data_IF_039049063961
#
_entry.id   IF_039049063961
#
_cell.length_a   1.000
_cell.length_b   1.000
_cell.length_c   1.000
_cell.angle_alpha   90.00
_cell.angle_beta   90.00
_cell.angle_gamma   90.00
#
_symmetry.space_group_name_H-M   'P 1'
#
loop_
_entity.id
_entity.type
_entity.pdbx_description
1 polymer ?
#
# COMPACT_ATOMS: atom_id res chain seq x y z
N UNK A 1 -10.73 12.47 -0.36
CA UNK A 1 -12.00 11.74 -0.98
C UNK A 1 -11.29 10.90 -2.57
N UNK A 2 -11.02 10.05 -2.97
CA UNK A 2 -10.81 9.59 -4.68
C UNK A 2 -12.49 8.73 -4.52
N UNK A 3 -13.07 9.11 -5.07
CA UNK A 3 -14.58 8.58 -6.06
C UNK A 3 -14.19 7.01 -6.64
N UNK A 4 -12.63 7.31 -7.30
CA UNK A 4 -12.44 6.05 -8.36
C UNK A 4 -11.20 5.72 -8.47
N UNK A 5 -10.49 5.36 -7.29
CA UNK A 5 -9.22 4.92 -7.62
C UNK A 5 -9.13 3.68 -8.60
N UNK A 6 -8.01 3.68 -9.47
CA UNK A 6 -8.23 2.15 -10.22
C UNK A 6 -9.20 2.38 -11.83
N UNK A 7 -9.14 3.64 -12.13
CA UNK A 7 -9.67 4.25 -13.25
C UNK A 7 -9.48 3.39 -14.49
N UNK A 8 -8.60 2.84 -14.55
CA UNK A 8 -7.96 1.77 -15.75
C UNK A 8 -8.93 0.40 -15.96
N UNK A 9 -8.95 -0.22 -14.59
CA UNK A 9 -9.49 -1.70 -14.56
C UNK A 9 -11.14 -1.58 -14.78
N UNK A 10 -11.20 -0.50 -14.07
CA UNK A 10 -13.20 0.62 -14.03
C UNK A 10 -13.61 0.97 -15.76
N UNK A 11 -12.76 1.23 -16.36
CA UNK A 11 -12.93 1.36 -17.64
C UNK A 11 -12.87 0.21 -18.77
N UNK A 12 -12.17 -0.86 -18.49
CA UNK A 12 -11.72 -2.43 -18.61
C UNK A 12 -12.96 -3.19 -17.95
N UNK A 13 -13.83 -2.79 -16.94
CA UNK A 13 -15.11 -3.72 -16.34
C UNK A 13 -14.02 -5.07 -16.01
N UNK A 14 -12.56 -4.37 -15.29
CA UNK A 14 -12.07 -5.86 -14.65
C UNK A 14 -12.13 -5.06 -12.77
N UNK A 15 -11.86 -6.22 -12.09
CA UNK A 15 -11.68 -5.95 -10.65
C UNK A 15 -10.49 -4.78 -10.24
N UNK A 16 -10.10 -4.29 -9.45
CA UNK A 16 -9.27 -3.92 -8.65
C UNK A 16 -9.81 -2.25 -8.52
N UNK A 17 -10.89 -1.59 -8.83
CA UNK A 17 -10.95 -0.23 -8.55
C UNK A 17 -11.40 -0.27 -7.17
N UNK A 18 -11.97 0.96 -6.99
CA UNK A 18 -12.30 1.53 -5.17
C UNK A 18 -13.12 2.91 -5.03
N UNK A 19 -13.52 2.67 -3.72
CA UNK A 19 -13.70 4.41 -3.53
C UNK A 19 -12.75 4.17 -2.39
N UNK A 20 -12.12 5.76 -2.13
CA UNK A 20 -11.61 5.62 -0.85
C UNK A 20 -11.74 7.27 -0.38
N UNK A 21 -11.93 7.36 1.03
CA UNK A 21 -12.70 8.34 1.62
C UNK A 21 -11.10 8.31 2.91
N UNK A 22 -10.90 9.50 3.15
CA UNK A 22 -10.00 9.64 4.94
C UNK A 22 -10.69 10.84 5.08
N UNK A 23 -10.38 11.12 6.86
CA UNK A 23 -9.85 12.01 7.40
C UNK A 23 -8.70 11.89 8.02
N UNK A 24 -8.24 13.60 7.46
CA UNK A 24 -6.84 13.55 7.75
C UNK A 24 -6.65 14.89 8.51
N UNK A 25 -6.29 14.53 10.20
CA UNK A 25 -5.74 16.20 10.88
C UNK A 25 -4.46 16.89 9.89
N UNK A 26 -4.68 18.24 10.92
CA UNK A 26 -3.94 19.17 10.33
C UNK A 26 -2.12 18.97 10.02
N UNK A 27 -1.85 17.74 10.70
CA UNK A 27 -0.42 17.22 10.91
C UNK A 27 -0.20 16.30 9.95
N UNK A 28 -1.05 16.04 9.44
CA UNK A 28 -0.87 14.92 8.17
C UNK A 28 -0.87 13.43 8.92
N UNK A 29 -1.41 13.37 9.81
CA UNK A 29 -2.13 11.93 10.54
C UNK A 29 -2.98 11.53 9.99
N UNK A 30 -3.64 10.65 9.80
CA UNK A 30 -5.04 9.53 9.21
C UNK A 30 -5.79 9.68 10.53
N UNK A 31 -6.84 10.07 10.78
CA UNK A 31 -8.23 9.52 11.48
C UNK A 31 -9.01 8.94 11.45
N UNK A 32 -9.34 8.80 10.04
CA UNK A 32 -10.53 7.63 9.65
C UNK A 32 -9.68 7.76 8.10
N UNK A 33 -10.02 5.91 8.17
CA UNK A 33 -9.64 5.41 6.23
C UNK A 33 -11.23 4.91 6.12
N UNK A 34 -11.59 4.73 5.04
CA UNK A 34 -12.47 3.91 4.59
C UNK A 34 -12.38 3.50 3.36
N UNK A 35 -12.08 2.57 2.80
CA UNK A 35 -12.25 1.96 1.16
C UNK A 35 -12.78 0.43 1.00
N UNK A 36 -14.03 0.92 0.26
CA UNK A 36 -14.85 -0.25 -0.73
C UNK A 36 -14.66 -0.28 -1.86
N UNK A 37 -14.43 -1.75 -1.96
CA UNK A 37 -14.29 -2.49 -3.25
C UNK A 37 -15.93 -3.25 -3.58
N UNK A 38 -16.41 -3.05 -4.74
CA UNK A 38 -17.49 -2.43 -5.16
C UNK A 38 -17.63 -4.24 -6.09
N UNK A 39 -16.58 -4.36 -6.28
CA UNK A 39 -16.61 -6.10 -7.43
C UNK A 39 -16.90 -6.86 -6.48
N UNK A 40 -15.54 -7.29 -4.81
CA UNK A 40 -16.13 -8.21 -4.31
C UNK A 40 -17.07 -7.86 -2.72
N UNK A 41 -17.35 -6.36 -2.96
CA UNK A 41 -18.48 -6.07 -2.15
C UNK A 41 -17.71 -6.21 -0.21
N UNK A 42 -16.50 -5.84 -0.61
CA UNK A 42 -15.76 -5.69 0.86
C UNK A 42 -15.68 -4.27 1.31
N UNK A 43 -15.75 -4.05 2.68
CA UNK A 43 -16.12 -2.67 2.82
C UNK A 43 -14.78 -2.72 4.18
N UNK A 44 -13.67 -1.63 3.92
CA UNK A 44 -12.44 -2.02 5.05
C UNK A 44 -12.73 -0.28 5.46
N UNK A 45 -12.78 -0.32 6.83
CA UNK A 45 -12.49 0.89 7.78
C UNK A 45 -11.75 0.79 8.76
N UNK A 46 -11.25 1.61 9.52
CA UNK A 46 -10.35 2.33 10.19
C UNK A 46 -10.40 3.77 10.81
N UNK A 47 -10.62 3.43 12.43
CA UNK A 47 -10.49 4.99 12.77
C UNK A 47 -9.18 4.89 14.04
N UNK A 48 -9.05 5.92 14.00
CA UNK A 48 -7.62 6.29 14.69
C UNK A 48 -7.63 5.81 16.33
N UNK A 49 -7.29 4.68 16.45
CA UNK A 49 -6.85 4.10 18.07
C UNK A 49 -8.61 3.00 18.46
N UNK A 50 -9.11 2.72 17.61
CA UNK A 50 -10.07 2.28 16.99
C UNK A 50 -9.76 0.48 16.36
N UNK A 51 -8.87 0.08 15.84
CA UNK A 51 -8.32 -0.49 15.32
C UNK A 51 -8.88 -1.05 13.87
N UNK A 52 -9.00 -1.75 12.89
CA UNK A 52 -9.52 -1.80 11.88
C UNK A 52 -11.02 -3.14 12.10
N UNK A 53 -11.85 -2.71 10.78
CA UNK A 53 -12.55 -3.33 10.72
C UNK A 53 -13.30 -3.84 8.92
N UNK A 54 -13.40 -4.99 9.02
CA UNK A 54 -13.75 -5.49 7.79
C UNK A 54 -14.86 -6.15 7.30
N UNK A 55 -15.78 -5.65 6.66
CA UNK A 55 -17.40 -5.66 6.20
C UNK A 55 -18.04 -5.29 7.59
N UNK A 56 -17.83 -4.45 8.59
CA UNK A 56 -18.13 -4.08 10.11
C UNK A 56 -17.66 -5.25 11.41
N UNK A 57 -16.88 -6.25 10.93
CA UNK A 57 -16.42 -7.54 11.61
C UNK A 57 -14.80 -6.59 12.32
N UNK A 58 -14.48 -6.77 13.28
CA UNK A 58 -13.09 -6.48 13.66
C UNK A 58 -12.11 -7.65 13.30
N UNK A 59 -11.29 -6.96 12.62
CA UNK A 59 -10.33 -7.48 11.57
C UNK A 59 -9.06 -7.15 12.10
N UNK A 60 -7.64 -8.75 12.21
CA UNK A 60 -6.50 -8.24 12.94
C UNK A 60 -5.75 -8.74 11.72
N UNK A 61 -4.56 -8.31 11.61
CA UNK A 61 -3.45 -9.50 10.25
C UNK A 61 -3.70 -10.58 11.16
N UNK A 62 -3.23 -11.03 9.87
CA UNK A 62 -2.91 -13.18 10.07
C UNK A 62 -1.77 -13.55 9.36
N UNK A 63 -0.34 -13.45 10.02
CA UNK A 63 0.77 -13.85 9.47
C UNK A 63 0.71 -15.35 9.39
N UNK A 64 -0.22 -16.25 9.09
CA UNK A 64 -0.23 -17.46 8.99
C UNK A 64 0.34 -17.99 7.55
N UNK A 65 0.61 -17.20 6.83
CA UNK A 65 0.63 -17.72 5.18
C UNK A 65 1.96 -18.10 4.91
N UNK A 66 2.43 -19.11 4.34
CA UNK A 66 3.75 -19.38 3.86
C UNK A 66 4.47 -18.79 2.62
N UNK A 67 3.58 -17.38 2.46
CA UNK A 67 3.93 -16.64 1.04
C UNK A 67 3.97 -15.44 1.46
N UNK A 68 5.33 -14.63 0.74
CA UNK A 68 5.16 -13.43 0.84
C UNK A 68 4.64 -13.00 -0.43
N UNK A 69 3.49 -11.87 0.07
CA UNK A 69 2.79 -11.01 -1.35
C UNK A 69 3.44 -9.95 -1.21
N UNK A 70 3.90 -9.72 -3.10
CA UNK A 70 4.16 -8.30 -3.27
C UNK A 70 2.81 -7.83 -4.40
N UNK A 71 2.30 -6.71 -4.17
CA UNK A 71 1.30 -5.82 -4.76
C UNK A 71 2.10 -5.04 -5.60
N UNK A 72 2.13 -4.49 -6.92
CA UNK A 72 2.64 -3.36 -7.73
C UNK A 72 1.25 -3.06 -8.81
N UNK A 73 1.85 -1.74 -9.01
CA UNK A 73 1.11 -0.88 -9.68
C UNK A 73 1.73 -1.22 -11.32
N UNK A 74 0.90 -0.31 -12.38
CA UNK A 74 1.27 -0.76 -13.61
C UNK A 74 2.74 0.24 -13.69
N UNK A 75 3.04 0.90 -12.97
CA UNK A 75 4.52 2.03 -13.10
C UNK A 75 5.59 0.98 -13.09
N UNK A 76 5.66 -0.09 -11.97
CA UNK A 76 6.34 -0.85 -12.02
C UNK A 76 7.00 -1.93 -12.76
N UNK A 77 6.20 -2.52 -13.85
CA UNK A 77 6.31 -3.21 -14.79
C UNK A 77 7.84 -3.13 -15.65
N UNK A 78 7.35 -1.84 -16.35
CA UNK A 78 8.59 -1.29 -17.12
C UNK A 78 10.09 -0.73 -16.48
N UNK A 79 9.80 -0.91 -15.16
CA UNK A 79 11.37 -0.24 -14.39
C UNK A 79 12.26 -1.72 -14.35
N UNK A 80 13.59 -0.56 -15.05
CA UNK A 80 15.26 -1.24 -15.11
C UNK A 80 15.69 -2.32 -14.04
N UNK A 81 14.87 -1.50 -12.31
CA UNK A 81 15.14 -2.37 -11.42
C UNK A 81 14.41 -3.54 -11.00
N UNK A 82 13.19 -3.85 -12.17
CA UNK A 82 12.18 -4.89 -11.58
C UNK A 82 12.88 -6.02 -11.26
N UNK A 83 13.83 -7.07 -12.20
CA UNK A 83 13.93 -7.85 -11.95
C UNK A 83 14.97 -7.96 -10.61
N UNK A 84 15.94 -7.15 -10.15
CA UNK A 84 16.42 -6.92 -8.75
C UNK A 84 15.44 -7.30 -7.53
N UNK A 85 14.29 -6.23 -7.83
CA UNK A 85 13.56 -6.37 -6.91
C UNK A 85 13.09 -7.38 -6.55
N UNK A 86 12.39 -7.63 -7.52
CA UNK A 86 11.67 -9.83 -7.37
C UNK A 86 12.38 -10.41 -6.97
N UNK A 87 13.37 -10.42 -7.78
CA UNK A 87 15.12 -11.36 -6.82
C UNK A 87 14.86 -11.34 -5.38
N UNK A 88 15.07 -10.05 -4.81
CA UNK A 88 15.71 -9.81 -3.41
C UNK A 88 14.51 -9.76 -2.77
N UNK A 89 13.18 -9.46 -2.86
CA UNK A 89 12.33 -10.03 -2.48
C UNK A 89 11.50 -11.75 -2.07
N UNK A 90 12.10 -12.06 -3.37
CA UNK A 90 12.07 -13.69 -3.11
C UNK A 90 13.28 -14.16 -1.94
N UNK A 91 14.70 -13.66 -2.07
CA UNK A 91 15.68 -13.96 -0.98
C UNK A 91 15.32 -13.72 0.42
N UNK A 92 14.61 -12.66 0.72
CA UNK A 92 14.04 -12.22 1.57
C UNK A 92 13.06 -13.48 2.65
N UNK A 93 11.80 -13.44 1.59
CA UNK A 93 10.75 -14.82 1.68
C UNK A 93 11.85 -15.86 2.03
N UNK A 94 12.46 -16.17 1.52
CA UNK A 94 13.27 -17.53 1.80
C UNK A 94 14.20 -17.56 3.19
N UNK A 95 14.44 -16.47 3.41
CA UNK A 95 15.65 -16.11 4.59
C UNK A 95 14.55 -15.92 5.99
N UNK A 96 13.22 -15.78 5.63
CA UNK A 96 12.50 -15.99 7.08
C UNK A 96 11.57 -16.93 6.71
N UNK A 97 11.99 -17.71 6.32
CA UNK A 97 11.15 -19.48 6.23
C UNK A 97 10.09 -19.75 5.31
N UNK A 98 9.67 -18.59 4.68
CA UNK A 98 8.35 -18.47 3.81
C UNK A 98 9.06 -19.56 2.65
N UNK A 99 8.11 -19.84 1.49
CA UNK A 99 8.04 -20.87 0.61
C UNK A 99 8.56 -20.37 -0.70
N UNK A 100 7.71 -19.24 -1.00
CA UNK A 100 8.03 -18.29 -2.09
C UNK A 100 7.40 -16.47 -2.13
N UNK A 101 7.42 -15.92 -3.06
CA UNK A 101 6.98 -14.66 -3.33
C UNK A 101 5.95 -14.65 -4.32
N UNK A 102 4.76 -14.24 -4.01
CA UNK A 102 3.80 -14.12 -4.77
C UNK A 102 3.61 -12.70 -5.49
N UNK A 103 3.74 -12.43 -6.55
CA UNK A 103 3.46 -11.53 -7.35
C UNK A 103 2.82 -11.16 -8.01
N UNK A 104 1.67 -9.94 -7.62
CA UNK A 104 0.72 -9.64 -8.34
C UNK A 104 0.43 -8.19 -8.53
N UNK A 105 0.14 -7.57 -9.66
CA UNK A 105 -1.29 -6.51 -10.38
C UNK A 105 -2.67 -6.65 -9.91
N UNK A 106 -3.08 -6.23 -8.93
CA UNK A 106 -4.66 -6.59 -8.65
C UNK A 106 -5.28 -5.36 -9.28
N UNK A 107 -4.85 -3.70 -8.88
CA UNK A 107 -5.60 -2.41 -9.38
C UNK A 107 -4.94 -1.55 -9.20
N UNK A 108 -5.68 -0.59 -8.74
CA UNK A 108 -5.64 0.66 -8.05
C UNK A 108 -4.34 0.73 -7.23
N UNK A 109 -3.75 2.07 -6.62
CA UNK A 109 -3.25 1.90 -5.75
C UNK A 109 -3.54 1.57 -4.32
N UNK A 110 -4.83 2.06 -3.76
CA UNK A 110 -5.63 1.36 -3.05
C UNK A 110 -6.00 -0.26 -2.57
N UNK A 111 -6.58 -0.53 -3.90
CA UNK A 111 -6.66 -1.92 -3.85
C UNK A 111 -5.50 -2.68 -3.09
N UNK A 112 -4.59 -2.05 -4.92
CA UNK A 112 -2.86 -3.10 -4.26
C UNK A 112 -2.48 -3.29 -2.87
N UNK A 113 -2.93 -2.04 -1.79
CA UNK A 113 -2.07 -1.94 -0.36
C UNK A 113 -3.56 -2.63 0.31
N UNK A 114 -4.61 -2.40 0.15
CA UNK A 114 -5.56 -3.72 0.67
C UNK A 114 -5.24 -4.91 0.67
N UNK A 115 -5.16 -5.43 -0.50
CA UNK A 115 -4.75 -6.45 -0.80
C UNK A 115 -2.86 -7.14 -0.43
N UNK A 116 -2.08 -6.10 -0.10
CA UNK A 116 -1.09 -6.33 0.46
C UNK A 116 -1.27 -6.79 1.97
N UNK A 117 -2.41 -6.16 2.39
CA UNK A 117 -2.29 -6.26 3.96
C UNK A 117 -3.14 -7.24 4.24
N UNK A 118 -4.34 -7.77 3.67
CA UNK A 118 -5.10 -8.98 3.74
C UNK A 118 -4.37 -10.36 3.42
N UNK A 119 -3.19 -10.23 3.13
CA UNK A 119 -2.68 -11.30 2.31
C UNK A 119 -1.21 -11.47 2.96
N UNK A 120 -0.85 -10.77 4.20
CA UNK A 120 0.27 -11.04 5.00
C UNK A 120 1.03 -12.20 5.29
N UNK A 121 2.01 -12.18 5.16
CA UNK A 121 3.11 -11.15 5.11
C UNK A 121 3.06 -10.47 3.64
N UNK A 122 2.52 -9.10 3.39
CA UNK A 122 2.40 -8.56 2.48
C UNK A 122 3.05 -7.01 2.69
N UNK A 123 3.51 -6.78 1.03
CA UNK A 123 4.36 -5.42 0.82
C UNK A 123 3.61 -4.78 -0.40
N UNK A 124 3.54 -3.51 -0.46
CA UNK A 124 3.38 -2.56 -1.58
C UNK A 124 3.67 -1.24 -1.68
N UNK A 125 4.91 -0.87 -2.47
CA UNK A 125 5.65 0.07 -2.48
C UNK A 125 5.53 1.03 -3.84
N UNK A 126 5.72 2.27 -4.07
CA UNK A 126 5.90 3.54 -4.88
C UNK A 126 7.51 3.59 -4.78
N UNK A 127 8.16 3.91 -5.71
CA UNK A 127 9.55 4.53 -5.97
C UNK A 127 9.59 5.77 -5.91
N UNK A 128 10.42 7.01 -5.12
CA UNK A 128 10.69 8.56 -5.26
C UNK A 128 10.54 8.54 -6.63
N UNK A 129 10.37 9.80 -7.32
CA UNK A 129 10.05 10.33 -8.50
C UNK A 129 10.22 11.99 -8.59
N UNK A 130 10.90 12.15 -9.88
CA UNK A 130 11.26 13.99 -9.33
C UNK A 130 9.70 14.30 -10.09
N UNK A 131 9.41 13.38 -11.30
CA UNK A 131 8.59 13.80 -12.26
C UNK A 131 7.00 14.06 -11.46
N UNK A 132 5.69 15.17 -11.14
CA UNK A 132 5.00 15.05 -10.85
C UNK A 132 4.32 13.95 -11.30
N UNK A 133 2.85 13.42 -10.35
CA UNK A 133 2.54 12.15 -10.51
C UNK A 133 2.60 10.88 -9.43
N UNK A 134 2.24 9.76 -10.32
CA UNK A 134 2.36 8.49 -9.48
C UNK A 134 1.56 8.84 -8.35
N UNK A 135 0.45 9.15 -8.17
CA UNK A 135 -0.73 8.62 -6.98
C UNK A 135 -1.04 10.28 -6.21
N UNK A 136 -1.86 10.55 -5.45
CA UNK A 136 -2.06 11.77 -4.84
C UNK A 136 -2.59 11.55 -3.47
N UNK A 137 -2.80 12.14 -2.49
CA UNK A 137 -2.57 12.02 -1.26
C UNK A 137 -3.96 11.23 -1.27
N UNK A 138 -5.39 11.89 -1.91
CA UNK A 138 -6.22 10.36 -1.54
C UNK A 138 -6.24 9.34 -2.00
N UNK A 139 -4.85 8.53 -2.93
CA UNK A 139 -4.51 7.89 -3.14
C UNK A 139 -3.98 6.65 -1.95
N UNK A 140 -3.92 7.47 -0.80
CA UNK A 140 -2.58 6.47 -0.13
C UNK A 140 -3.54 7.30 1.79
N UNK A 141 -4.06 8.33 1.68
CA UNK A 141 -4.79 8.53 3.23
C UNK A 141 -5.57 7.61 3.95
N UNK A 142 -6.47 6.82 2.85
CA UNK A 142 -6.96 5.65 3.51
C UNK A 142 -6.37 4.15 4.09
N UNK A 143 -5.66 4.22 3.07
CA UNK A 143 -4.92 3.07 3.46
C UNK A 143 -3.90 3.13 4.35
N UNK A 144 -3.11 3.98 4.44
CA UNK A 144 -1.88 4.75 5.83
C UNK A 144 -3.06 4.54 7.14
N UNK A 145 -4.22 4.95 7.16
CA UNK A 145 -4.96 4.64 8.42
C UNK A 145 -5.22 2.75 8.64
N UNK A 146 -5.56 2.29 8.05
CA UNK A 146 -5.67 0.86 7.63
C UNK A 146 -4.61 0.14 8.06
N UNK A 147 -3.30 0.62 7.79
CA UNK A 147 -2.12 -0.01 7.78
C UNK A 147 -1.88 0.17 9.23
N UNK A 148 -1.97 1.91 10.23
CA UNK A 148 -1.56 1.88 11.18
C UNK A 148 -2.58 1.33 12.04
N UNK A 149 -3.41 1.05 11.99
CA UNK A 149 -4.43 0.46 12.53
C UNK A 149 -4.33 -1.30 12.78
N UNK A 150 -4.25 -1.40 11.76
CA UNK A 150 -3.81 -2.88 11.65
C UNK A 150 -2.43 -3.38 12.65
N UNK A 151 -1.59 -2.06 12.86
CA UNK A 151 -0.24 -2.33 13.25
C UNK A 151 0.68 -2.74 12.57
N UNK A 152 0.70 -2.27 11.29
CA UNK A 152 1.61 -2.70 10.20
C UNK A 152 2.09 -1.51 9.74
N UNK A 153 2.82 -1.44 8.96
CA UNK A 153 3.92 -0.20 8.68
C UNK A 153 3.59 0.46 7.27
N UNK A 154 3.52 1.98 7.49
CA UNK A 154 3.11 2.81 6.27
C UNK A 154 4.48 3.82 6.27
N UNK A 155 4.73 4.33 5.43
CA UNK A 155 5.99 5.49 5.51
C UNK A 155 6.16 5.94 4.13
N UNK A 156 7.36 7.12 4.06
CA UNK A 156 7.80 7.04 2.86
C UNK A 156 9.30 5.80 2.56
N UNK A 157 9.81 6.18 1.81
CA UNK A 157 10.63 5.49 1.11
C UNK A 157 12.03 5.91 2.01
N UNK A 158 12.28 6.48 2.84
CA UNK A 158 13.42 7.44 4.29
C UNK A 158 12.96 6.33 5.45
N UNK A 159 11.65 6.31 5.72
CA UNK A 159 11.18 5.74 7.00
C UNK A 159 10.42 7.14 7.59
N UNK A 160 10.23 8.19 7.35
CA UNK A 160 9.18 9.33 7.49
C UNK A 160 7.63 8.75 7.72
N UNK A 161 7.06 9.20 8.10
CA UNK A 161 5.10 9.47 8.19
C UNK A 161 5.18 9.88 7.07
N UNK A 162 4.37 9.52 5.75
CA UNK A 162 3.75 10.03 5.18
C UNK A 162 3.65 11.20 5.20
N UNK A 163 3.36 12.46 4.19
CA UNK A 163 2.99 13.72 4.34
C UNK A 163 1.46 13.74 3.42
N UNK A 164 0.55 13.72 4.46
CA UNK A 164 -0.55 13.43 3.73
C UNK A 164 -1.65 14.65 3.72
N UNK A 165 -0.82 15.99 3.96
CA UNK A 165 -1.51 17.51 4.46
C UNK A 165 -0.32 18.42 3.97
N UNK A 166 0.21 17.81 2.67
CA UNK A 166 1.29 18.91 2.09
C UNK A 166 0.87 20.25 1.62
N UNK A 167 1.20 21.80 1.92
CA UNK A 167 0.39 22.85 0.97
C UNK A 167 1.02 22.92 -0.17
N UNK A 168 1.76 22.43 -0.99
CA UNK A 168 2.44 22.92 -2.04
C UNK A 168 1.76 22.11 -3.37
N UNK A 169 1.79 20.65 -2.88
CA UNK A 169 1.48 19.85 -4.03
C UNK A 169 0.34 18.20 -3.59
N UNK A 170 -0.46 17.96 -4.20
CA UNK A 170 -1.41 16.71 -4.07
C UNK A 170 -0.35 15.56 -4.08
N UNK A 171 -0.06 15.42 -5.03
CA UNK A 171 1.40 14.14 -5.41
C UNK A 171 2.23 13.81 -4.74
N UNK A 172 2.07 12.60 -4.52
CA UNK A 172 3.07 11.59 -3.27
C UNK A 172 4.36 11.14 -3.68
N UNK A 173 5.10 11.54 -5.55
CA UNK A 173 5.65 11.00 -6.56
C UNK A 173 7.08 11.72 -5.38
N UNK A 174 7.63 12.44 -4.97
CA UNK A 174 8.30 13.48 -4.54
C UNK A 174 9.53 12.23 -3.10
N UNK A 175 8.82 11.59 -2.50
CA UNK A 175 9.05 10.68 -1.22
C UNK A 175 8.93 9.47 -1.56
N UNK A 176 8.05 8.88 -2.68
CA UNK A 176 7.33 7.42 -2.38
C UNK A 176 6.46 6.95 -1.34
N UNK A 177 6.36 5.76 -1.43
CA UNK A 177 5.52 4.98 -0.49
C UNK A 177 5.71 3.75 0.19
N UNK A 178 5.82 2.89 0.81
CA UNK A 178 6.21 2.08 1.80
C UNK A 178 5.07 1.59 2.61
N UNK A 179 4.13 0.46 1.96
CA UNK A 179 3.34 -0.31 3.09
C UNK A 179 4.34 -1.74 3.18
N UNK A 180 4.09 -2.43 4.28
CA UNK A 180 4.30 -3.17 4.93
C UNK A 180 3.57 -4.16 5.95
N UNK A 181 3.44 -5.16 6.28
CA UNK A 181 2.58 -5.98 6.65
C UNK A 181 3.25 -5.69 8.35
N UNK A 182 5.06 -6.12 8.09
CA UNK A 182 5.59 -5.86 9.45
C UNK A 182 6.91 -5.10 9.40
N UNK A 183 7.66 -4.99 10.23
CA UNK A 183 8.93 -3.94 10.07
C UNK A 183 10.38 -4.32 9.56
N UNK A 184 10.33 -5.35 9.65
CA UNK A 184 11.59 -6.30 9.01
C UNK A 184 11.59 -6.18 7.42
N UNK A 185 9.94 -6.39 7.26
CA UNK A 185 9.59 -6.42 5.48
C UNK A 185 9.39 -4.81 4.97
N UNK A 186 9.11 -3.72 6.19
CA UNK A 186 9.35 -2.23 5.77
C UNK A 186 10.98 -1.92 5.50
N UNK A 187 11.98 -2.40 6.34
CA UNK A 187 13.09 -1.82 6.05
C UNK A 187 13.73 -2.75 5.01
N UNK A 188 13.81 -4.22 4.28
CA UNK A 188 13.95 -4.14 3.33
C UNK A 188 13.67 -3.82 2.27
N UNK A 189 12.35 -3.61 2.10
CA UNK A 189 11.89 -2.50 1.10
C UNK A 189 12.49 -1.21 1.07
N UNK A 190 12.99 -0.28 2.35
CA UNK A 190 13.59 0.75 2.17
C UNK A 190 15.29 0.58 1.73
N UNK A 191 15.66 -0.90 1.58
CA UNK A 191 16.88 -0.95 0.98
C UNK A 191 17.08 -0.86 -0.10
N UNK A 192 15.57 -1.87 -0.71
CA UNK A 192 15.98 -2.00 -2.42
C UNK A 192 15.88 -0.91 -2.39
N UNK A 193 14.65 0.64 -2.47
CA UNK A 193 14.41 1.57 -3.13
C UNK A 193 15.88 2.50 -2.80
N UNK A 194 16.60 2.60 -2.03
CA UNK A 194 17.52 3.32 -1.69
C UNK A 194 18.73 2.86 -2.46
N UNK A 195 18.73 1.69 -3.20
CA UNK A 195 19.70 1.48 -3.98
C UNK A 195 19.38 1.77 -5.78
N UNK A 196 18.21 2.36 -5.54
CA UNK A 196 17.95 2.54 -7.11
C UNK A 196 17.33 3.97 -7.00
N UNK A 197 17.78 4.96 -6.17
CA UNK A 197 18.30 6.38 -6.56
C UNK A 197 19.31 7.05 -7.19
#
# INVERSE_FOLDING_TARGET
IDPMDGTLPFIRKEPGYSVSIALVAKDGSPQIGVVYDPVYDVLWQATRGQGVRRNGELWTLDASSQELTFTYDRSFVDRPERDRVLQTLEDYAHSIGLKKLVVTQFGGAVINACHALENSPGCHFKFSKPQEGGGSLWDYAATACLYEEAGAVVSDVHGDPLDLNRPDSTFMNHRGAVYATDQGLAERIREILAQSE
#
